data_IF_099628649053
#
_entry.id   IF_099628649053
#
_cell.length_a   1.000
_cell.length_b   1.000
_cell.length_c   1.000
_cell.angle_alpha   90.00
_cell.angle_beta   90.00
_cell.angle_gamma   90.00
#
_symmetry.space_group_name_H-M   'P 1'
#
loop_
_entity.id
_entity.type
_entity.pdbx_description
1 polymer ?
#
# COMPACT_ATOMS: atom_id res chain seq x y z
N UNK A 1 -8.98 -9.31 -16.11
CA UNK A 1 -9.93 -8.27 -15.39
C UNK A 1 -10.09 -9.12 -13.83
N UNK A 2 -10.13 -10.51 -13.76
CA UNK A 2 -11.05 -10.98 -12.24
C UNK A 2 -9.90 -11.02 -11.04
N UNK A 3 -8.71 -11.28 -12.02
CA UNK A 3 -7.48 -11.58 -10.85
C UNK A 3 -7.09 -10.32 -10.14
N UNK A 4 -7.26 -9.19 -11.35
CA UNK A 4 -6.73 -7.61 -10.80
C UNK A 4 -7.46 -7.11 -10.14
N UNK A 5 -9.00 -7.61 -9.94
CA UNK A 5 -9.49 -6.95 -8.71
C UNK A 5 -9.44 -7.68 -7.05
N UNK A 6 -9.22 -8.82 -7.00
CA UNK A 6 -9.33 -9.75 -6.35
C UNK A 6 -8.09 -9.80 -5.49
N UNK A 7 -6.79 -9.34 -6.34
CA UNK A 7 -5.44 -9.57 -5.61
C UNK A 7 -5.00 -8.71 -5.89
N UNK A 8 -4.09 -7.88 -4.94
CA UNK A 8 -3.03 -6.77 -4.19
C UNK A 8 -1.70 -6.96 -5.21
N UNK A 9 -1.49 -8.29 -5.33
CA UNK A 9 -0.02 -8.33 -7.20
C UNK A 9 -0.19 -7.14 -8.20
N UNK A 10 1.03 -7.04 -8.09
CA UNK A 10 1.02 -5.87 -9.75
C UNK A 10 0.56 -6.58 -10.46
N UNK A 11 0.13 -5.49 -11.48
CA UNK A 11 -0.97 -5.62 -12.86
C UNK A 11 -0.39 -5.89 -13.75
N UNK A 12 1.13 -5.81 -13.96
CA UNK A 12 2.06 -5.95 -14.88
C UNK A 12 2.33 -7.52 -14.53
N UNK A 13 3.02 -8.12 -13.42
CA UNK A 13 2.96 -9.50 -12.85
C UNK A 13 1.87 -10.36 -13.46
N UNK A 14 0.61 -10.14 -13.23
CA UNK A 14 -1.05 -10.51 -13.28
C UNK A 14 -0.86 -11.03 -14.70
N UNK A 15 -0.75 -9.58 -15.49
CA UNK A 15 -1.03 -9.82 -16.96
C UNK A 15 0.48 -10.60 -17.35
N UNK A 16 1.61 -10.57 -17.38
CA UNK A 16 2.54 -11.44 -17.79
C UNK A 16 2.07 -12.84 -17.31
N UNK A 17 1.69 -13.26 -16.40
CA UNK A 17 1.74 -14.29 -15.70
C UNK A 17 0.81 -15.17 -16.54
N UNK A 18 -0.44 -14.62 -16.52
CA UNK A 18 -2.18 -14.92 -17.29
C UNK A 18 -1.58 -14.80 -19.16
N UNK A 19 -0.50 -14.21 -19.67
CA UNK A 19 -0.21 -14.18 -20.83
C UNK A 19 1.10 -15.56 -21.45
N UNK A 20 1.37 -15.51 -20.30
CA UNK A 20 2.60 -17.30 -20.05
C UNK A 20 1.32 -18.24 -20.37
N UNK A 21 0.76 -18.76 -19.22
CA UNK A 21 -0.37 -19.41 -18.92
C UNK A 21 -1.25 -19.77 -20.45
N UNK A 22 -1.61 -18.81 -21.10
CA UNK A 22 -2.16 -18.89 -22.80
C UNK A 22 -1.44 -19.58 -23.19
N UNK A 23 -1.04 -20.45 -23.88
CA UNK A 23 -0.24 -21.10 -25.11
C UNK A 23 -0.61 -20.46 -26.63
N UNK A 24 -1.04 -18.79 -26.65
CA UNK A 24 -1.28 -18.13 -27.29
C UNK A 24 -0.52 -18.59 -28.81
N UNK A 25 -1.32 -18.61 -29.76
CA UNK A 25 -1.06 -18.62 -31.80
C UNK A 25 -0.26 -17.14 -31.97
N UNK A 26 0.68 -17.29 -32.45
CA UNK A 26 1.49 -16.21 -33.03
C UNK A 26 0.44 -15.13 -33.96
N UNK A 27 -1.15 -15.70 -34.11
CA UNK A 27 -1.82 -14.65 -34.89
C UNK A 27 -2.92 -14.11 -33.97
N UNK A 28 -2.84 -14.76 -32.69
CA UNK A 28 -3.61 -13.93 -31.54
C UNK A 28 -2.71 -13.31 -31.02
N UNK A 29 -1.31 -13.16 -30.92
CA UNK A 29 -0.58 -12.44 -30.49
C UNK A 29 -0.79 -11.26 -31.10
N UNK A 30 -0.87 -10.99 -32.03
CA UNK A 30 -0.90 -9.77 -33.43
C UNK A 30 -2.37 -9.05 -33.21
N UNK A 31 -2.92 -9.11 -32.39
CA UNK A 31 -4.30 -8.91 -32.04
C UNK A 31 -4.62 -8.38 -30.46
N UNK A 32 -3.48 -8.47 -29.82
CA UNK A 32 -3.59 -8.07 -28.24
C UNK A 32 -2.94 -6.68 -28.04
N UNK A 33 -4.02 -6.14 -27.14
CA UNK A 33 -3.77 -5.13 -27.13
C UNK A 33 -2.21 -4.48 -27.02
N UNK A 34 -1.46 -3.76 -26.45
CA UNK A 34 -0.24 -3.61 -26.35
C UNK A 34 -0.25 -3.48 -25.05
N UNK A 35 1.06 -3.93 -24.04
CA UNK A 35 0.95 -3.68 -22.95
C UNK A 35 0.43 -2.62 -22.50
N UNK A 36 0.78 -1.34 -23.05
CA UNK A 36 0.39 -0.03 -22.02
C UNK A 36 -0.66 -0.17 -22.13
N UNK A 37 -1.84 -0.61 -23.07
CA UNK A 37 -3.34 -0.39 -23.36
C UNK A 37 -3.49 -1.24 -22.58
N UNK A 38 -3.63 -2.96 -22.28
CA UNK A 38 -4.08 -4.07 -21.27
C UNK A 38 -3.89 -3.21 -19.88
N UNK A 39 -2.34 -3.22 -19.80
CA UNK A 39 -2.23 -2.55 -18.68
C UNK A 39 -3.27 -1.24 -18.03
N UNK A 40 -3.45 -0.05 -18.81
CA UNK A 40 -4.20 1.16 -18.78
C UNK A 40 -5.73 0.54 -18.37
N UNK A 41 -6.39 -0.54 -19.09
CA UNK A 41 -7.75 -0.90 -18.75
C UNK A 41 -7.52 -2.00 -17.30
N UNK A 42 -6.63 -2.61 -16.94
CA UNK A 42 -6.51 -3.20 -16.00
C UNK A 42 -6.57 -2.26 -14.67
N UNK A 43 -5.61 -1.26 -14.68
CA UNK A 43 -5.40 -0.16 -13.61
C UNK A 43 -7.01 0.44 -13.47
N UNK A 44 -7.79 1.04 -14.69
CA UNK A 44 -8.99 1.12 -14.01
C UNK A 44 -9.95 -0.13 -13.75
N UNK A 45 -9.97 -0.79 -13.95
CA UNK A 45 -10.80 -1.68 -13.38
C UNK A 45 -10.23 -1.85 -12.07
N UNK A 46 -8.95 -2.14 -11.54
CA UNK A 46 -9.25 -1.86 -10.14
C UNK A 46 -9.24 -0.67 -9.51
N UNK A 47 -8.83 0.71 -10.07
CA UNK A 47 -9.53 2.00 -9.55
C UNK A 47 -10.44 1.79 -9.13
N UNK A 48 -11.76 1.08 -9.56
CA UNK A 48 -13.13 1.29 -9.27
C UNK A 48 -13.23 0.14 -8.15
N UNK A 49 -12.45 -0.94 -7.29
CA UNK A 49 -12.45 -1.09 -6.92
C UNK A 49 -11.68 -0.59 -5.27
N UNK A 50 -10.55 0.27 -5.61
CA UNK A 50 -9.59 1.25 -4.28
C UNK A 50 -10.34 1.93 -3.87
N UNK A 51 -11.06 2.10 -3.01
CA UNK A 51 -11.31 2.97 -1.74
C UNK A 51 -10.90 4.43 -2.14
N UNK A 52 -11.28 5.44 -2.07
CA UNK A 52 -11.26 6.31 -2.30
C UNK A 52 -10.47 7.07 -1.20
N UNK A 53 -9.21 7.77 -1.40
CA UNK A 53 -8.19 9.03 -0.65
C UNK A 53 -9.31 9.58 0.62
N UNK A 54 -9.23 8.97 1.77
CA UNK A 54 -9.78 10.07 2.88
C UNK A 54 -9.27 11.19 2.24
N UNK A 55 -10.69 12.35 2.61
CA UNK A 55 -10.77 13.68 2.47
C UNK A 55 -10.23 14.69 3.60
N UNK A 56 -10.16 13.93 4.48
CA UNK A 56 -9.48 14.66 5.81
C UNK A 56 -8.44 13.66 7.27
N UNK A 57 -7.90 14.13 7.83
CA UNK A 57 -7.17 13.49 8.70
C UNK A 57 -8.04 13.01 10.19
N UNK A 58 -9.44 13.98 10.18
CA UNK A 58 -10.48 13.63 11.30
C UNK A 58 -11.27 12.44 11.54
N UNK A 59 -10.24 10.99 11.98
CA UNK A 59 -10.77 10.20 12.10
C UNK A 59 -10.21 9.52 13.42
N UNK A 60 -11.40 8.74 14.06
CA UNK A 60 -10.92 8.11 15.37
C UNK A 60 -10.22 6.36 14.70
N UNK A 61 -9.49 6.13 15.45
CA UNK A 61 -8.74 4.93 14.93
C UNK A 61 -9.79 3.90 16.02
N UNK A 62 -10.38 2.98 15.26
CA UNK A 62 -10.92 1.98 16.49
C UNK A 62 -10.12 0.96 17.00
N UNK A 63 -10.88 0.52 18.57
CA UNK A 63 -10.72 0.14 19.15
C UNK A 63 -8.91 -1.77 18.95
N UNK A 64 -9.74 -2.18 17.81
CA UNK A 64 -9.49 -3.14 17.02
C UNK A 64 -7.94 -2.82 16.18
N UNK A 65 -8.33 -1.64 16.44
CA UNK A 65 -7.11 -1.06 15.20
C UNK A 65 -5.57 -0.58 15.78
N UNK A 66 -5.88 -0.39 17.56
CA UNK A 66 -5.09 0.34 18.49
C UNK A 66 -4.17 -0.74 18.75
N UNK A 67 -4.19 -2.22 18.90
CA UNK A 67 -3.75 -3.19 19.31
C UNK A 67 -3.17 -4.24 18.07
N UNK A 68 -2.18 -4.73 18.14
CA UNK A 68 -1.63 -6.08 17.30
C UNK A 68 -2.51 -7.32 17.80
N UNK A 69 -2.51 -8.09 16.49
CA UNK A 69 -2.99 -9.62 16.69
C UNK A 69 -2.99 -10.05 18.01
N UNK A 70 -1.79 -9.82 18.62
CA UNK A 70 -1.54 -10.62 19.87
C UNK A 70 -2.00 -9.81 21.15
N UNK A 71 -3.07 -8.52 20.64
CA UNK A 71 -3.36 -7.67 21.76
C UNK A 71 -2.50 -6.72 22.51
N UNK A 72 -1.05 -6.35 22.35
CA UNK A 72 -0.42 -5.42 22.54
C UNK A 72 -0.75 -4.40 21.75
N UNK A 73 -0.63 -2.91 22.83
CA UNK A 73 -0.40 -1.71 22.51
C UNK A 73 0.47 -1.92 21.30
N UNK A 74 -0.35 -1.15 19.96
CA UNK A 74 0.53 -0.59 18.62
C UNK A 74 0.09 0.53 18.50
N UNK A 75 -1.12 1.58 19.03
CA UNK A 75 -0.83 2.85 18.74
C UNK A 75 0.09 3.84 20.09
N UNK A 76 1.05 3.91 19.85
CA UNK A 76 2.11 4.37 20.85
C UNK A 76 1.47 5.83 20.85
N UNK A 77 1.26 6.74 20.16
CA UNK A 77 1.01 8.30 19.81
C UNK A 77 0.12 8.66 19.19
N UNK A 78 -0.86 9.57 19.34
CA UNK A 78 -1.92 10.11 18.37
C UNK A 78 -2.59 11.75 19.30
N UNK A 79 -1.35 12.45 18.42
CA UNK A 79 -1.56 14.02 19.09
C UNK A 79 -1.72 14.67 18.14
N UNK A 80 -2.14 16.30 18.22
CA UNK A 80 -2.59 17.00 16.96
C UNK A 80 -1.27 18.14 17.18
N UNK A 81 -0.28 18.38 16.29
CA UNK A 81 0.82 19.46 16.74
C UNK A 81 0.68 20.70 15.49
N UNK A 82 0.54 21.86 16.10
CA UNK A 82 0.49 22.70 15.38
C UNK A 82 -0.80 22.46 14.26
N UNK A 83 -1.43 21.97 13.88
CA UNK A 83 -2.65 21.88 12.92
C UNK A 83 -2.72 20.60 11.89
N UNK A 84 -1.21 20.05 12.65
CA UNK A 84 -0.73 18.48 12.05
C UNK A 84 -1.41 17.85 12.94
N UNK A 85 -1.70 16.67 12.79
CA UNK A 85 -1.96 15.07 13.28
C UNK A 85 -0.57 13.86 13.13
N UNK A 86 0.13 13.95 14.42
CA UNK A 86 0.90 13.00 14.41
C UNK A 86 0.69 11.12 15.16
N UNK A 87 0.55 10.34 14.30
CA UNK A 87 0.41 8.88 14.38
C UNK A 87 1.92 8.46 14.63
N UNK A 88 1.93 7.71 15.74
CA UNK A 88 2.97 6.60 16.12
C UNK A 88 2.75 5.46 16.39
N UNK A 89 2.90 4.69 15.42
CA UNK A 89 2.78 2.71 15.26
C UNK A 89 4.05 1.92 15.76
N UNK A 90 3.90 1.22 16.96
CA UNK A 90 4.70 0.25 17.13
C UNK A 90 4.15 -0.05 18.48
N UNK A 91 5.22 -1.05 19.04
CA UNK A 91 5.09 -1.64 20.45
C UNK A 91 6.05 -0.97 21.52
N UNK A 92 6.17 -0.99 22.88
CA UNK A 92 6.88 -0.80 23.67
C UNK A 92 8.28 -1.07 23.44
N UNK A 93 8.49 -2.60 23.15
CA UNK A 93 9.22 -3.20 23.00
C UNK A 93 10.29 -3.25 21.40
N UNK A 94 9.73 -3.03 20.62
CA UNK A 94 10.43 -2.25 19.09
C UNK A 94 10.88 -0.40 19.86
N UNK A 95 10.23 0.09 20.31
CA UNK A 95 10.72 1.45 21.27
C UNK A 95 11.81 0.81 21.32
N UNK A 96 12.23 0.32 22.46
CA UNK A 96 13.31 -0.22 23.23
C UNK A 96 14.57 -0.75 22.70
N UNK A 97 14.16 -1.76 21.34
CA UNK A 97 14.89 -2.15 20.34
C UNK A 97 15.48 -0.99 19.54
N UNK A 98 14.79 0.27 19.09
CA UNK A 98 15.05 1.64 18.52
C UNK A 98 15.79 2.37 19.48
N UNK A 99 15.93 2.77 20.88
CA UNK A 99 16.18 3.17 21.66
C UNK A 99 18.21 2.39 22.05
N UNK A 100 17.81 1.01 21.85
CA UNK A 100 19.12 0.26 22.38
C UNK A 100 20.22 -0.08 21.30
N UNK A 101 19.44 0.45 20.29
CA UNK A 101 20.21 0.55 18.49
C UNK A 101 21.28 1.06 18.94
N UNK A 102 23.05 0.34 18.38
CA UNK A 102 23.42 1.47 18.02
C UNK A 102 23.80 1.98 16.74
N UNK A 103 23.11 1.51 15.86
CA UNK A 103 22.50 1.64 14.01
C UNK A 103 21.58 1.54 13.94
N UNK A 104 20.98 2.55 13.49
CA UNK A 104 19.56 2.30 12.53
C UNK A 104 19.53 2.87 11.26
N UNK A 105 18.61 2.29 10.90
CA UNK A 105 18.59 1.96 9.18
C UNK A 105 17.04 2.45 8.79
N UNK A 106 16.85 3.47 8.27
CA UNK A 106 15.80 4.16 8.06
C UNK A 106 15.37 4.47 6.05
N UNK A 107 14.43 3.33 5.03
CA UNK A 107 14.06 3.71 4.12
C UNK A 107 13.00 4.28 4.06
N UNK A 108 12.87 5.06 3.32
CA UNK A 108 11.31 5.49 2.30
C UNK A 108 10.91 4.45 1.59
N UNK A 109 9.85 3.58 2.77
CA UNK A 109 9.06 3.30 2.07
C UNK A 109 7.96 3.13 1.02
N UNK A 110 8.19 4.52 0.33
CA UNK A 110 6.46 5.05 -0.19
C UNK A 110 7.23 5.59 -1.60
N UNK A 111 7.06 5.17 -2.87
CA UNK A 111 7.53 5.75 -3.85
C UNK A 111 6.35 6.82 -4.58
N UNK A 112 5.47 7.27 -3.14
CA UNK A 112 4.36 8.15 -3.31
C UNK A 112 4.25 8.85 -2.37
N UNK A 113 3.96 9.79 -1.43
CA UNK A 113 3.22 10.74 -0.58
C UNK A 113 1.81 10.83 -0.98
N UNK A 114 0.90 10.10 -0.41
CA UNK A 114 -0.26 10.65 -0.22
C UNK A 114 -1.02 12.16 0.27
N UNK A 115 -1.50 12.42 -0.98
CA UNK A 115 -2.21 13.82 0.59
C UNK A 115 -2.42 13.51 1.93
N UNK A 116 -1.99 14.91 2.68
CA UNK A 116 -2.01 14.50 4.34
C UNK A 116 -1.04 13.79 5.03
N UNK A 117 0.00 13.03 4.47
CA UNK A 117 1.15 12.61 4.95
C UNK A 117 2.10 13.54 4.40
N UNK A 118 3.15 13.37 5.75
CA UNK A 118 4.95 14.17 5.37
C UNK A 118 5.64 13.16 5.18
N UNK A 119 6.72 12.77 3.88
CA UNK A 119 7.84 11.50 3.76
C UNK A 119 8.82 12.26 4.19
N UNK A 120 9.67 11.60 5.23
CA UNK A 120 10.35 12.21 6.11
C UNK A 120 11.89 11.31 5.23
N UNK A 121 11.86 10.40 4.66
CA UNK A 121 13.07 10.57 3.63
C UNK A 121 12.90 10.31 2.26
N UNK A 122 13.74 10.95 1.56
CA UNK A 122 13.35 11.08 -0.29
C UNK A 122 14.40 10.17 -0.95
#
# INVERSE_FOLDING_TARGET
>A
KRRVINETTAITKIYDEELARQQMSQTAAAIMPSSYEANSGLNRARRKMTPVLPTSYAFDIPAQYQVTINDVQFVLCDKTLHNKRLLLFGTDQQLTFLFSAKHIMMDGTFDTCPPYFDQVYT
#
